data_IF_599723161711
#
_entry.id   IF_599723161711
#
_cell.length_a   1.000
_cell.length_b   1.000
_cell.length_c   1.000
_cell.angle_alpha   90.00
_cell.angle_beta   90.00
_cell.angle_gamma   90.00
#
_symmetry.space_group_name_H-M   'P 1'
#
loop_
_entity.id
_entity.type
_entity.pdbx_description
1 polymer ?
#
# COMPACT_ATOMS: atom_id res chain seq x y z
N UNK A 1 -7.56 -48.77 -18.03
CA UNK A 1 -7.95 -47.57 -16.59
C UNK A 1 -7.09 -46.58 -16.47
N UNK A 2 -7.22 -45.26 -16.56
CA UNK A 2 -6.03 -44.31 -16.71
C UNK A 2 -6.55 -43.63 -15.10
N UNK A 3 -5.02 -43.35 -14.32
CA UNK A 3 -4.60 -42.32 -13.53
C UNK A 3 -4.38 -41.19 -13.51
N UNK A 4 -5.62 -40.19 -13.81
CA UNK A 4 -5.61 -38.44 -14.65
C UNK A 4 -5.38 -38.10 -13.05
N UNK A 5 -4.55 -37.62 -11.98
CA UNK A 5 -4.33 -36.79 -11.31
C UNK A 5 -4.60 -35.36 -11.73
N UNK A 6 -5.81 -34.83 -10.73
CA UNK A 6 -6.50 -33.69 -11.45
C UNK A 6 -5.25 -32.63 -10.53
N UNK A 7 -4.56 -31.67 -10.90
CA UNK A 7 -4.20 -30.49 -10.05
C UNK A 7 -5.38 -29.96 -9.47
N UNK A 8 -4.64 -29.57 -8.05
CA UNK A 8 -5.26 -29.22 -6.97
C UNK A 8 -5.53 -27.63 -7.52
N UNK A 9 -6.81 -27.06 -7.96
CA UNK A 9 -6.95 -25.76 -7.83
C UNK A 9 -6.85 -24.98 -7.11
N UNK A 10 -6.13 -24.12 -7.05
CA UNK A 10 -5.93 -22.67 -6.22
C UNK A 10 -7.05 -21.86 -5.68
N UNK A 11 -6.75 -21.79 -4.36
CA UNK A 11 -8.61 -21.19 -4.19
C UNK A 11 -8.67 -19.64 -4.57
N UNK A 12 -8.80 -19.93 -5.83
CA UNK A 12 -9.17 -18.55 -6.59
C UNK A 12 -10.70 -17.82 -5.52
N UNK A 13 -10.31 -17.12 -4.54
CA UNK A 13 -11.42 -15.84 -4.07
C UNK A 13 -12.03 -15.15 -5.36
N UNK A 14 -13.47 -15.96 -5.13
CA UNK A 14 -14.45 -15.74 -6.37
C UNK A 14 -15.04 -14.47 -5.92
N UNK A 15 -14.97 -13.33 -6.87
CA UNK A 15 -15.69 -12.04 -6.96
C UNK A 15 -15.87 -11.41 -5.62
N UNK A 16 -14.65 -10.58 -4.99
CA UNK A 16 -14.94 -9.72 -4.62
C UNK A 16 -14.74 -8.43 -4.65
N UNK A 17 -15.05 -7.08 -4.59
CA UNK A 17 -14.65 -5.55 -4.58
C UNK A 17 -13.26 -5.43 -4.13
N UNK A 18 -12.82 -4.95 -4.72
CA UNK A 18 -11.67 -4.49 -4.12
C UNK A 18 -11.28 -3.32 -3.52
N UNK A 19 -9.78 -2.95 -2.78
CA UNK A 19 -10.30 -2.00 -1.87
C UNK A 19 -8.86 -0.91 -2.26
N UNK A 20 -9.19 0.44 -2.95
CA UNK A 20 -7.99 1.46 -2.25
C UNK A 20 -8.58 2.88 -2.17
N UNK A 21 -7.39 3.13 -1.61
CA UNK A 21 -7.15 4.41 -0.73
C UNK A 21 -6.26 5.16 -0.97
N UNK A 22 -6.23 6.65 -1.66
CA UNK A 22 -4.91 7.22 -1.59
C UNK A 22 -5.35 8.62 -1.64
N UNK A 23 -4.23 9.35 -1.08
CA UNK A 23 -4.29 10.64 -1.30
C UNK A 23 -3.14 11.39 -0.43
N UNK A 24 -2.80 12.46 -0.15
CA UNK A 24 -1.90 13.47 0.83
C UNK A 24 -2.96 13.14 1.94
N UNK A 25 -2.63 12.97 3.03
CA UNK A 25 -2.86 12.96 4.47
C UNK A 25 -1.96 14.03 5.30
N UNK A 26 -1.38 14.90 4.68
CA UNK A 26 -0.38 15.63 5.57
C UNK A 26 0.00 15.17 6.89
N UNK A 27 0.02 14.00 6.88
CA UNK A 27 0.64 13.65 8.19
C UNK A 27 1.62 12.41 8.36
N UNK A 28 2.98 12.75 9.09
CA UNK A 28 3.95 11.35 9.07
C UNK A 28 3.46 9.83 9.18
N UNK A 29 4.21 8.67 8.56
CA UNK A 29 3.15 7.68 9.74
C UNK A 29 2.99 7.09 10.81
N UNK A 30 2.15 6.72 11.30
CA UNK A 30 2.15 6.55 12.92
C UNK A 30 3.45 6.17 13.72
N UNK A 31 3.47 6.52 14.75
CA UNK A 31 4.84 6.27 15.90
C UNK A 31 5.25 7.08 16.83
N UNK A 32 5.93 7.02 17.76
CA UNK A 32 6.35 7.73 19.10
C UNK A 32 6.64 9.44 18.75
N UNK A 33 7.01 9.74 17.26
CA UNK A 33 7.68 10.61 16.89
C UNK A 33 6.52 11.74 16.29
N UNK A 34 5.35 11.12 16.12
CA UNK A 34 4.04 12.27 15.15
C UNK A 34 3.29 11.98 16.14
N UNK A 35 2.97 13.56 16.74
CA UNK A 35 1.84 13.96 17.64
C UNK A 35 0.68 13.74 17.27
N UNK A 36 0.50 13.77 15.59
CA UNK A 36 -0.54 13.59 14.91
C UNK A 36 -1.03 12.17 14.44
N UNK A 37 -0.42 11.17 15.55
CA UNK A 37 -1.01 9.54 15.21
C UNK A 37 -2.28 9.24 15.24
N UNK A 38 -3.01 9.45 16.25
CA UNK A 38 -4.41 9.55 16.39
C UNK A 38 -5.08 9.86 14.71
N UNK A 39 -4.79 10.26 14.02
CA UNK A 39 -5.46 9.98 12.51
C UNK A 39 -5.32 8.88 12.26
N UNK A 40 -4.63 8.20 12.16
CA UNK A 40 -4.29 7.03 12.06
C UNK A 40 -5.25 5.70 12.57
N UNK A 41 -6.46 5.73 11.99
CA UNK A 41 -7.30 4.19 12.89
C UNK A 41 -7.08 3.13 12.63
N UNK A 42 -7.40 2.13 13.49
CA UNK A 42 -6.84 1.04 12.89
C UNK A 42 -7.93 0.32 11.58
N UNK A 43 -7.15 0.29 11.04
CA UNK A 43 -7.06 -0.21 9.51
C UNK A 43 -6.36 -0.20 8.37
N UNK A 44 -6.04 1.39 8.39
CA UNK A 44 -5.03 1.26 7.05
C UNK A 44 -4.08 0.75 6.75
N UNK A 45 -2.71 0.70 7.93
CA UNK A 45 -1.55 0.35 8.11
C UNK A 45 -1.42 -1.94 8.98
N UNK A 46 -3.08 -2.11 8.71
CA UNK A 46 -2.97 -3.31 10.04
C UNK A 46 -4.10 -4.24 8.95
N UNK A 47 -5.15 -3.39 7.99
CA UNK A 47 -6.07 -4.39 7.31
C UNK A 47 -5.60 -4.33 5.84
N UNK A 48 -4.83 -3.06 5.27
CA UNK A 48 -4.51 -3.00 3.93
C UNK A 48 -3.22 -2.47 4.24
N UNK A 49 -2.39 -2.73 2.64
CA UNK A 49 -0.93 -2.13 2.56
C UNK A 49 -0.66 -1.03 2.06
N UNK A 50 0.14 -0.61 2.82
CA UNK A 50 0.67 0.51 2.05
C UNK A 50 1.70 -0.02 1.26
N UNK A 51 2.07 0.98 0.47
CA UNK A 51 3.10 0.83 -0.81
C UNK A 51 3.94 0.21 -0.24
N UNK A 52 5.20 1.14 0.37
CA UNK A 52 6.74 0.62 1.13
C UNK A 52 6.41 -0.26 2.15
N UNK A 53 5.59 -0.44 2.85
CA UNK A 53 5.24 -1.24 3.99
C UNK A 53 5.17 -2.75 3.27
N UNK A 54 6.49 -3.35 4.16
CA UNK A 54 6.88 -4.52 3.73
C UNK A 54 6.39 -5.79 4.84
N UNK A 55 5.87 -5.44 5.78
CA UNK A 55 5.69 -6.17 6.84
C UNK A 55 3.44 -5.41 7.94
N UNK A 56 3.20 -6.51 8.27
CA UNK A 56 1.56 -6.29 8.98
C UNK A 56 2.45 -4.57 10.11
N UNK A 57 3.55 -4.70 10.80
CA UNK A 57 4.01 -3.62 11.87
C UNK A 57 4.71 -2.25 11.06
N UNK A 58 5.21 -3.02 9.38
CA UNK A 58 5.59 -1.76 9.08
C UNK A 58 5.35 -0.31 9.15
N UNK A 59 5.65 1.11 9.37
CA UNK A 59 5.15 2.18 9.52
C UNK A 59 6.78 3.37 8.74
N UNK A 60 7.27 2.86 7.90
CA UNK A 60 8.13 3.27 7.27
C UNK A 60 7.77 3.57 5.94
N UNK A 61 8.19 4.58 5.01
CA UNK A 61 8.85 4.64 3.33
C UNK A 61 9.47 5.80 2.88
N UNK A 62 9.72 5.55 1.66
CA UNK A 62 10.24 6.78 1.26
C UNK A 62 9.61 8.18 1.48
N UNK A 63 10.11 9.28 1.25
CA UNK A 63 9.29 10.64 1.12
C UNK A 63 8.74 10.79 0.31
N UNK A 64 7.64 11.24 0.17
CA UNK A 64 6.60 11.72 -1.30
C UNK A 64 6.87 13.42 -1.63
N UNK A 65 7.75 14.04 -0.53
CA UNK A 65 7.90 15.51 -0.47
C UNK A 65 9.38 15.79 -1.38
N UNK A 66 9.85 16.51 -1.58
CA UNK A 66 11.05 17.08 -1.98
C UNK A 66 11.44 17.33 -0.65
N UNK A 67 11.05 17.80 0.62
CA UNK A 67 11.88 17.87 1.62
C UNK A 67 12.01 17.05 2.67
N UNK A 68 11.22 15.78 2.09
CA UNK A 68 11.98 14.28 2.62
C UNK A 68 11.02 13.84 3.60
N UNK A 69 9.74 14.55 3.40
CA UNK A 69 8.72 14.00 4.48
C UNK A 69 7.73 12.79 3.37
N UNK A 70 7.33 12.22 4.25
CA UNK A 70 6.22 11.05 3.60
C UNK A 70 4.77 11.44 3.91
N UNK A 71 4.06 11.96 3.43
CA UNK A 71 2.97 12.26 3.41
C UNK A 71 1.49 12.17 2.35
N UNK A 72 1.74 11.28 1.67
CA UNK A 72 1.19 10.79 0.18
C UNK A 72 0.93 9.31 0.41
N UNK A 73 0.16 8.90 0.01
CA UNK A 73 -0.16 7.43 0.40
C UNK A 73 -0.98 6.57 -0.26
N UNK A 74 -0.43 5.04 -1.12
CA UNK A 74 -1.50 4.48 -1.31
C UNK A 74 -2.16 3.03 -0.33
N UNK A 75 -3.01 2.98 0.21
CA UNK A 75 -3.41 1.61 0.26
C UNK A 75 -4.57 0.76 -0.37
N UNK A 76 -4.04 -0.79 -0.34
CA UNK A 76 -5.02 -1.76 -0.97
C UNK A 76 -4.88 -2.90 -0.25
N UNK A 77 -6.06 -3.77 -0.54
CA UNK A 77 -5.76 -5.33 -0.24
C UNK A 77 -5.82 -6.09 -1.08
N UNK A 78 -5.11 -5.67 -2.38
CA UNK A 78 -4.65 -6.68 -3.51
C UNK A 78 -3.09 -6.96 -3.34
N UNK A 79 -3.15 -7.84 -3.98
CA UNK A 79 -1.54 -8.05 -4.41
C UNK A 79 -0.52 -7.46 -4.88
N UNK A 80 0.57 -6.50 -4.45
CA UNK A 80 1.35 -5.73 -5.17
C UNK A 80 2.45 -6.29 -5.75
N UNK A 81 2.49 -5.78 -6.71
CA UNK A 81 3.70 -6.55 -7.38
C UNK A 81 5.37 -5.10 -7.46
N UNK A 82 4.50 -4.02 -7.10
CA UNK A 82 5.25 -2.69 -7.71
C UNK A 82 5.29 -1.65 -7.16
N UNK A 83 6.41 -0.67 -6.42
CA UNK A 83 5.92 0.50 -5.58
C UNK A 83 7.51 1.12 -5.89
N UNK A 84 6.83 2.78 -6.28
CA UNK A 84 8.07 3.79 -6.98
C UNK A 84 7.66 4.67 -6.42
N UNK A 85 8.74 5.74 -5.68
CA UNK A 85 8.59 7.31 -5.52
C UNK A 85 9.04 7.73 -6.81
N UNK A 86 8.57 9.07 -7.64
CA UNK A 86 8.84 9.27 -9.37
C UNK A 86 8.80 11.43 -8.81
N UNK A 87 10.09 11.92 -8.61
CA UNK A 87 9.97 13.41 -9.09
C UNK A 87 9.87 13.87 -10.85
N UNK A 88 8.66 14.24 -10.82
CA UNK A 88 7.89 14.67 -11.89
C UNK A 88 8.00 15.91 -12.32
N UNK A 89 8.66 16.94 -11.25
CA UNK A 89 9.40 18.36 -11.26
C UNK A 89 7.84 19.06 -11.45
N UNK A 90 6.99 18.64 -11.56
CA UNK A 90 5.69 19.38 -12.05
C UNK A 90 5.05 19.95 -10.42
N UNK A 91 5.54 19.42 -9.09
CA UNK A 91 5.25 19.66 -7.49
C UNK A 91 6.54 19.31 -6.83
N UNK A 92 6.09 20.14 -5.71
CA UNK A 92 6.51 19.92 -4.24
C UNK A 92 6.54 18.35 -3.37
N UNK A 93 5.16 17.94 -4.28
CA UNK A 93 5.21 16.55 -3.70
C UNK A 93 5.72 15.58 -5.49
N UNK A 94 6.12 14.26 -4.76
CA UNK A 94 6.82 13.37 -5.76
C UNK A 94 5.67 12.69 -5.95
N UNK A 95 5.19 11.57 -7.27
CA UNK A 95 4.59 10.61 -7.56
C UNK A 95 4.86 9.28 -6.72
N UNK A 96 3.86 9.01 -5.84
CA UNK A 96 3.81 7.49 -4.91
C UNK A 96 2.85 6.48 -5.96
N UNK A 97 3.58 5.29 -6.87
CA UNK A 97 3.27 4.53 -7.62
C UNK A 97 2.62 3.46 -7.06
N UNK A 98 2.11 2.59 -6.94
CA UNK A 98 1.55 1.47 -7.06
C UNK A 98 1.33 0.42 -7.97
N UNK A 99 1.93 -0.60 -8.36
CA UNK A 99 1.28 -1.90 -9.30
C UNK A 99 1.06 -2.93 -8.52
N UNK A 100 -0.61 -2.94 -8.65
CA UNK A 100 -1.10 -4.14 -8.29
C UNK A 100 -1.58 -4.85 -9.46
N UNK A 101 -2.15 -6.11 -8.83
CA UNK A 101 -2.81 -7.41 -10.00
C UNK A 101 -4.17 -7.24 -9.27
N UNK A 102 -4.76 -7.16 -10.15
CA UNK A 102 -6.34 -7.27 -10.13
C UNK A 102 -6.38 -8.56 -11.08
N UNK A 103 -7.49 -9.53 -10.35
CA UNK A 103 -7.07 -11.05 -11.24
C UNK A 103 -8.56 -10.92 -13.14
#
# INVERSE_FOLDING_TARGET
MGTGRRPARGAGRRGGWAYGLRGDLNSTPPGASNARSWIWPDGPYGRYRECDQQGPDGRTGRPTLVSGGKVDYLFTDLPRSGCSVRDTSASDHLALIMEVRAG
#
